data_IF_482998015024
#
_entry.id   IF_482998015024
#
_cell.length_a   1.000
_cell.length_b   1.000
_cell.length_c   1.000
_cell.angle_alpha   90.00
_cell.angle_beta   90.00
_cell.angle_gamma   90.00
#
_symmetry.space_group_name_H-M   'P 1'
#
loop_
_entity.id
_entity.type
_entity.pdbx_description
1 polymer ?
#
# COMPACT_ATOMS: atom_id res chain seq x y z
N UNK A 1 -3.04 -6.02 -32.48
CA UNK A 1 -1.96 -5.87 -32.23
C UNK A 1 -1.92 -5.26 -30.39
N UNK A 2 -1.31 -6.00 -30.04
CA UNK A 2 -1.93 -6.25 -28.24
C UNK A 2 -0.75 -5.08 -27.65
N UNK A 3 -1.60 -4.66 -26.61
CA UNK A 3 -0.83 -3.62 -26.27
C UNK A 3 -0.34 -4.20 -24.51
N UNK A 4 1.15 -4.21 -24.46
CA UNK A 4 1.66 -4.91 -23.27
C UNK A 4 1.25 -3.96 -21.95
N UNK A 5 0.51 -4.70 -20.85
CA UNK A 5 0.69 -3.62 -19.78
C UNK A 5 0.70 -4.76 -18.93
N UNK A 6 2.19 -5.00 -18.75
CA UNK A 6 2.26 -5.24 -17.17
C UNK A 6 2.77 -3.78 -16.32
N UNK A 7 2.18 -3.40 -15.16
CA UNK A 7 2.20 -4.46 -13.94
C UNK A 7 0.95 -3.90 -13.10
N UNK A 8 1.05 -5.34 -12.08
CA UNK A 8 -0.06 -5.22 -10.94
C UNK A 8 0.44 -4.70 -9.91
N UNK A 9 1.52 -5.33 -9.33
CA UNK A 9 1.85 -5.27 -7.69
C UNK A 9 2.92 -3.33 -7.27
N UNK A 10 3.80 -3.29 -8.58
CA UNK A 10 4.13 -1.83 -8.17
C UNK A 10 2.90 -0.95 -8.33
N UNK A 11 2.17 -1.13 -8.75
CA UNK A 11 0.77 0.02 -9.31
C UNK A 11 -0.01 -0.16 -7.65
N UNK A 12 -0.05 -1.32 -6.77
CA UNK A 12 -0.98 -1.52 -5.73
C UNK A 12 -0.07 -0.12 -4.72
N UNK A 13 1.21 -0.79 -4.75
CA UNK A 13 2.03 -0.20 -3.86
C UNK A 13 2.37 1.27 -3.73
N UNK A 14 2.10 2.08 -5.11
CA UNK A 14 2.56 3.43 -5.53
C UNK A 14 1.23 3.92 -5.47
N UNK A 15 0.15 2.89 -5.71
CA UNK A 15 -1.39 3.83 -5.42
C UNK A 15 -1.47 3.88 -4.19
N UNK A 16 -1.28 2.74 -3.51
CA UNK A 16 -1.25 3.11 -1.89
C UNK A 16 -0.69 4.13 -1.15
N UNK A 17 0.84 4.21 -1.06
CA UNK A 17 1.47 5.26 -0.67
C UNK A 17 1.10 6.71 -1.31
N UNK A 18 0.80 6.52 -3.15
CA UNK A 18 0.49 8.25 -3.47
C UNK A 18 -0.89 8.36 -2.85
N UNK A 19 -2.14 7.73 -2.21
CA UNK A 19 -3.38 7.70 -1.77
C UNK A 19 -3.50 8.16 -0.26
N UNK A 20 -2.15 8.19 0.65
CA UNK A 20 -2.08 8.05 1.97
C UNK A 20 -1.65 9.51 1.61
N UNK A 21 -0.91 10.22 1.43
CA UNK A 21 -0.14 11.57 1.31
C UNK A 21 -1.43 11.98 0.53
N UNK A 22 -1.92 11.92 -0.33
CA UNK A 22 -3.74 13.21 -0.79
C UNK A 22 -4.29 12.85 0.73
N UNK A 23 -4.68 11.85 1.50
CA UNK A 23 -5.47 11.79 2.06
C UNK A 23 -5.14 12.61 3.51
N UNK A 24 -3.69 12.60 3.46
CA UNK A 24 -3.41 13.94 4.67
C UNK A 24 -3.26 15.13 4.74
N UNK A 25 -3.08 15.29 3.53
CA UNK A 25 -3.55 16.93 2.88
C UNK A 25 -4.83 17.29 2.52
N UNK A 26 -6.08 16.04 2.75
CA UNK A 26 -7.42 16.39 2.87
C UNK A 26 -8.14 16.46 4.53
N UNK A 27 -6.59 16.26 5.41
CA UNK A 27 -7.56 16.54 6.32
C UNK A 27 -7.49 18.44 7.38
N UNK A 28 -8.81 18.45 7.86
CA UNK A 28 -9.03 19.84 7.70
C UNK A 28 -8.46 19.83 8.95
N UNK A 29 -7.73 21.15 8.68
CA UNK A 29 -7.01 22.03 9.79
C UNK A 29 -7.85 22.05 11.34
N UNK A 30 -7.03 21.20 12.66
CA UNK A 30 -8.32 21.38 13.27
C UNK A 30 -8.34 22.59 14.43
N UNK A 31 -9.70 23.11 15.10
CA UNK A 31 -10.39 23.98 15.03
C UNK A 31 -11.54 23.65 16.40
N UNK A 32 -11.64 24.73 17.21
CA UNK A 32 -12.60 24.33 18.61
C UNK A 32 -13.37 24.07 17.80
N UNK A 33 -14.36 23.45 16.81
CA UNK A 33 -15.57 23.11 16.22
C UNK A 33 -15.70 21.73 15.46
N UNK A 34 -14.67 21.50 15.31
CA UNK A 34 -14.25 20.16 14.05
C UNK A 34 -13.46 18.96 14.66
N UNK A 35 -13.47 18.97 15.98
CA UNK A 35 -12.48 17.93 16.39
C UNK A 35 -13.02 16.60 16.26
N UNK A 36 -14.22 16.39 16.60
CA UNK A 36 -14.61 14.86 15.96
C UNK A 36 -14.70 14.34 14.56
N UNK A 37 -14.41 15.43 13.45
CA UNK A 37 -14.20 15.15 12.10
C UNK A 37 -13.23 14.92 11.75
N UNK A 38 -12.15 15.72 12.67
CA UNK A 38 -10.46 15.99 12.75
C UNK A 38 -10.22 14.64 13.19
N UNK A 39 -10.78 13.99 14.59
CA UNK A 39 -9.79 13.37 14.79
C UNK A 39 -10.21 11.65 14.08
N UNK A 40 -11.40 11.36 14.00
CA UNK A 40 -12.09 10.67 13.27
C UNK A 40 -10.72 10.47 11.57
N UNK A 41 -10.37 11.71 10.91
CA UNK A 41 -9.63 11.70 9.58
C UNK A 41 -8.30 11.08 9.97
N UNK A 42 -7.68 11.72 11.45
CA UNK A 42 -6.11 10.90 11.88
C UNK A 42 -6.44 9.65 12.35
N UNK A 43 -6.96 9.06 12.77
CA UNK A 43 -7.31 7.60 13.06
C UNK A 43 -7.22 6.69 12.03
N UNK A 44 -7.96 7.15 11.10
CA UNK A 44 -8.34 6.52 9.51
C UNK A 44 -6.41 6.45 9.13
N UNK A 45 -6.03 7.68 9.22
CA UNK A 45 -4.69 7.96 8.25
C UNK A 45 -3.51 6.89 8.99
N UNK A 46 -3.68 6.62 10.25
CA UNK A 46 -2.88 5.82 10.96
C UNK A 46 -3.20 4.74 10.96
N UNK A 47 -4.03 4.37 10.77
CA UNK A 47 -4.83 2.70 11.14
C UNK A 47 -3.91 2.16 9.69
N UNK A 48 -4.61 3.08 8.39
CA UNK A 48 -3.54 2.94 7.05
C UNK A 48 -1.93 2.65 6.82
N UNK A 49 -1.23 3.91 7.95
CA UNK A 49 0.28 3.90 7.96
C UNK A 49 0.46 2.42 8.84
N UNK A 50 -0.38 1.92 10.28
CA UNK A 50 0.21 0.58 10.80
C UNK A 50 0.15 -0.38 9.92
N UNK A 51 -1.26 -0.36 8.81
CA UNK A 51 -1.46 -1.45 7.77
C UNK A 51 -0.45 -1.95 7.29
N UNK A 52 0.19 -0.77 6.24
CA UNK A 52 0.97 -1.05 5.84
C UNK A 52 2.55 -1.59 6.30
N UNK A 53 2.60 -1.29 7.50
CA UNK A 53 3.83 -1.76 8.35
C UNK A 53 4.35 -2.87 8.73
N UNK A 54 2.12 -3.25 9.17
CA UNK A 54 2.13 -4.60 9.15
C UNK A 54 2.04 -5.85 8.17
N UNK A 55 1.75 -5.36 6.85
CA UNK A 55 2.12 -6.15 5.44
C UNK A 55 3.95 -6.16 5.54
N UNK A 56 4.58 -5.05 5.88
CA UNK A 56 5.61 -5.13 5.58
C UNK A 56 6.96 -5.88 6.05
N UNK A 57 6.34 -5.72 7.24
CA UNK A 57 6.81 -6.63 8.47
C UNK A 57 6.12 -8.27 8.18
N UNK A 58 5.18 -8.82 7.98
CA UNK A 58 4.64 -10.24 6.93
C UNK A 58 5.12 -10.22 5.89
N UNK A 59 5.46 -9.55 5.03
CA UNK A 59 5.85 -9.64 3.62
C UNK A 59 8.04 -9.84 3.87
N UNK A 60 8.12 -11.50 3.94
CA UNK A 60 9.47 -11.92 3.93
C UNK A 60 10.13 -10.35 3.28
N UNK A 61 11.31 -10.10 3.60
CA UNK A 61 12.67 -8.79 3.37
C UNK A 61 13.06 -10.20 2.42
N UNK A 62 13.09 -10.12 0.98
CA UNK A 62 13.93 -11.36 0.43
C UNK A 62 15.30 -11.41 0.94
N UNK A 63 15.63 -12.09 1.60
CA UNK A 63 16.81 -12.67 2.06
C UNK A 63 17.41 -12.97 0.59
N UNK A 64 18.85 -12.93 0.35
CA UNK A 64 19.66 -13.69 -0.69
C UNK A 64 19.21 -15.22 -1.48
N UNK A 65 18.65 -16.02 -0.07
CA UNK A 65 18.69 -16.96 -0.16
C UNK A 65 16.67 -17.50 -0.16
N UNK A 66 16.32 -16.32 -0.17
CA UNK A 66 14.64 -16.70 -0.63
C UNK A 66 14.20 -16.01 -1.99
N UNK A 67 15.55 -15.42 -3.13
CA UNK A 67 15.36 -14.84 -4.35
C UNK A 67 15.71 -15.88 -5.33
N UNK A 68 16.52 -17.09 -4.99
CA UNK A 68 16.15 -18.16 -5.99
C UNK A 68 15.03 -19.03 -6.04
N UNK A 69 14.04 -18.99 -4.67
CA UNK A 69 12.95 -19.69 -4.62
C UNK A 69 11.92 -18.52 -5.22
N UNK A 70 11.66 -17.58 -5.32
CA UNK A 70 10.75 -16.43 -5.87
C UNK A 70 11.25 -16.91 -7.51
N UNK A 71 11.90 -17.16 -8.12
CA UNK A 71 12.88 -17.07 -9.40
C UNK A 71 11.93 -18.56 -10.14
N UNK A 72 11.20 -19.49 -9.31
CA UNK A 72 10.35 -20.58 -10.32
C UNK A 72 9.14 -20.95 -9.47
N UNK A 73 8.43 -19.93 -9.76
CA UNK A 73 7.12 -19.75 -9.60
C UNK A 73 6.15 -19.51 -11.19
N UNK A 74 7.02 -20.57 -11.55
CA UNK A 74 6.59 -20.21 -13.38
C UNK A 74 4.97 -20.62 -13.34
N UNK A 75 4.30 -19.61 -13.35
CA UNK A 75 2.75 -19.60 -13.59
C UNK A 75 2.63 -20.30 -15.15
N UNK A 76 2.76 -21.78 -15.67
CA UNK A 76 1.91 -22.19 -16.74
C UNK A 76 0.87 -22.70 -16.31
N UNK A 77 0.04 -22.10 -15.95
CA UNK A 77 -1.72 -22.69 -16.44
C UNK A 77 -2.97 -21.56 -16.07
N UNK A 78 -3.21 -20.72 -17.83
CA UNK A 78 -4.26 -20.47 -17.80
C UNK A 78 -4.43 -20.31 -19.01
N UNK A 79 -5.19 -21.49 -19.56
CA UNK A 79 -6.06 -21.57 -20.75
C UNK A 79 -7.23 -21.32 -20.58
#
# INVERSE_FOLDING_TARGET
MKTVIGPKAYTVSLLGVVNVSTQINSIPMLNGKNFKVWKEAVEIVLNCMDLDLALWVEEPIPTMDNLQDVKIEKWEHFN
#
